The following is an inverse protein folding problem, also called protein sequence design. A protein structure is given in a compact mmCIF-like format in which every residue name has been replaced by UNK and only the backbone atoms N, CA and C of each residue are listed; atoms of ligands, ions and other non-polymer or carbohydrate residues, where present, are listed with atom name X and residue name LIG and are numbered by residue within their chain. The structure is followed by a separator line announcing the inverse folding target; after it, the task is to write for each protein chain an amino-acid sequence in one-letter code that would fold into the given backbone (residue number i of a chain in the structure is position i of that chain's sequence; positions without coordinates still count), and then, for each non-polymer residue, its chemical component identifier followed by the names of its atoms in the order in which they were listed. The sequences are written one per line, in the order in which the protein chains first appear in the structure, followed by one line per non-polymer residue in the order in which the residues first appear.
data_IF_880425616040
#
_entry.id   IF_880425616040
#
_cell.length_a   1.000
_cell.length_b   1.000
_cell.length_c   1.000
_cell.angle_alpha   90.00
_cell.angle_beta   90.00
_cell.angle_gamma   90.00
#
_symmetry.space_group_name_H-M   'P 1'
#
loop_
_entity.id
_entity.type
_entity.pdbx_description
1 polymer ?
#
# COMPACT_ATOMS: atom_id res chain seq x y z
N UNK A 1 -11.91 20.55 0.39
CA UNK A 1 -11.57 18.94 0.52
C UNK A 1 -10.83 18.73 1.33
N UNK A 2 -11.53 16.87 1.53
CA UNK A 2 -11.09 16.48 2.91
C UNK A 2 -9.77 15.85 3.29
N UNK A 3 -9.57 16.15 4.64
CA UNK A 3 -8.13 15.59 4.69
C UNK A 3 -7.71 14.65 4.61
N UNK A 4 -8.84 13.28 5.06
CA UNK A 4 -8.65 12.16 4.56
C UNK A 4 -8.25 11.81 2.93
N UNK A 5 -8.04 12.65 1.66
CA UNK A 5 -7.72 12.50 0.72
C UNK A 5 -6.49 13.10 0.98
N UNK A 6 -5.86 14.15 0.99
CA UNK A 6 -4.46 14.01 1.42
C UNK A 6 -3.39 12.78 1.89
N UNK A 7 -4.38 12.45 3.27
CA UNK A 7 -3.68 11.62 3.61
C UNK A 7 -3.33 10.26 2.88
N UNK A 8 -4.30 9.94 2.30
CA UNK A 8 -4.30 8.87 1.00
C UNK A 8 -2.95 8.91 0.07
N UNK A 9 -3.22 10.21 -0.12
CA UNK A 9 -2.37 10.52 -1.66
C UNK A 9 -0.96 10.76 -0.87
N UNK A 10 -0.50 11.05 0.45
CA UNK A 10 0.75 11.19 0.98
C UNK A 10 1.10 9.61 0.83
N UNK A 11 0.07 8.83 1.57
CA UNK A 11 -0.07 7.35 1.90
C UNK A 11 0.49 6.67 0.25
N UNK A 12 -0.01 7.03 -0.40
CA UNK A 12 0.11 6.13 -2.07
C UNK A 12 1.92 6.71 -2.74
N UNK A 13 1.48 7.74 -2.39
CA UNK A 13 2.93 8.54 -2.73
C UNK A 13 4.32 7.63 -1.86
N UNK A 14 3.63 7.83 -0.70
CA UNK A 14 5.07 7.11 0.21
C UNK A 14 5.50 5.78 0.01
N UNK A 15 4.07 4.54 -0.40
CA UNK A 15 4.51 3.49 -0.95
C UNK A 15 5.18 3.73 -2.02
N UNK A 16 4.93 4.21 -2.82
CA UNK A 16 5.33 4.10 -4.50
C UNK A 16 6.92 4.20 -4.48
N UNK A 17 7.06 5.32 -3.47
CA UNK A 17 8.56 5.62 -3.39
C UNK A 17 9.35 4.61 -2.70
N UNK A 18 8.64 3.94 -1.32
CA UNK A 18 9.26 2.78 -0.76
C UNK A 18 9.34 1.51 -1.51
N UNK A 19 8.80 1.10 -2.46
CA UNK A 19 8.46 0.24 -3.25
C UNK A 19 9.50 0.11 -4.26
N UNK A 20 10.04 1.42 -4.92
CA UNK A 20 10.78 1.69 -5.82
C UNK A 20 12.46 1.44 -5.61
N UNK A 21 12.20 1.52 -4.23
CA UNK A 21 13.69 1.43 -3.19
C UNK A 21 13.97 -0.21 -3.59
N UNK A 22 13.25 -1.21 -3.32
CA UNK A 22 13.35 -2.71 -3.44
C UNK A 22 13.38 -2.91 -4.74
N UNK A 23 14.20 -3.69 -5.14
CA UNK A 23 14.51 -4.53 -6.37
C UNK A 23 13.58 -5.76 -6.74
N UNK A 24 13.24 -6.12 -6.08
CA UNK A 24 11.78 -7.15 -5.87
C UNK A 24 10.72 -7.00 -7.12
N UNK A 25 10.55 -5.45 -6.27
CA UNK A 25 8.85 -4.80 -6.67
C UNK A 25 9.01 -3.93 -7.95
N UNK A 26 10.64 -3.77 -8.36
CA UNK A 26 10.83 -2.66 -9.51
C UNK A 26 9.47 -3.00 -10.56
N UNK A 27 9.39 -4.41 -11.49
CA UNK A 27 8.31 -4.51 -12.28
C UNK A 27 7.27 -3.69 -11.89
N UNK A 28 6.30 -3.73 -10.86
CA UNK A 28 5.14 -3.54 -10.34
C UNK A 28 4.86 -1.93 -9.81
N UNK A 29 6.20 -1.36 -9.92
CA UNK A 29 6.49 0.14 -9.57
C UNK A 29 6.00 1.32 -10.69
N UNK A 30 6.35 0.86 -12.35
CA UNK A 30 5.21 1.41 -13.42
C UNK A 30 4.00 1.42 -13.54
N UNK A 31 3.54 0.26 -12.98
CA UNK A 31 2.07 0.52 -12.91
C UNK A 31 1.34 0.71 -11.83
N UNK A 32 1.85 0.84 -10.31
CA UNK A 32 1.61 1.43 -9.58
C UNK A 32 1.44 2.90 -9.24
N UNK A 33 2.54 3.41 -10.18
CA UNK A 33 2.71 4.78 -10.41
C UNK A 33 1.49 5.06 -11.23
N UNK A 34 0.99 4.20 -11.92
CA UNK A 34 0.20 5.15 -13.03
C UNK A 34 -1.26 5.30 -12.57
N UNK A 35 -1.42 4.19 -11.08
CA UNK A 35 -2.75 4.13 -10.50
C UNK A 35 -2.68 5.78 -9.79
N UNK A 36 -1.27 5.54 -8.74
CA UNK A 36 -0.60 7.30 -8.36
C UNK A 36 -1.16 8.34 -9.23
N UNK A 37 -0.73 8.07 -10.08
CA UNK A 37 -1.28 9.39 -11.27
C UNK A 37 -2.55 9.67 -11.28
N UNK A 38 -3.44 8.43 -11.42
CA UNK A 38 -4.71 8.15 -11.42
C UNK A 38 -5.75 9.12 -9.59
N UNK A 39 -5.00 8.69 -9.22
CA UNK A 39 -4.97 9.16 -8.15
C UNK A 39 -5.42 10.84 -7.95
N UNK A 40 -3.88 10.96 -8.34
CA UNK A 40 -3.57 12.27 -8.80
C UNK A 40 -4.37 13.06 -9.16
N UNK A 41 -4.55 12.74 -10.50
CA UNK A 41 -5.89 13.69 -11.30
C UNK A 41 -7.05 13.42 -10.37
N UNK A 42 -7.53 12.40 -10.10
CA UNK A 42 -8.69 12.43 -9.36
C UNK A 42 -8.86 13.57 -8.61
N UNK A 43 -7.94 14.11 -7.43
CA UNK A 43 -7.84 15.03 -6.62
C UNK A 43 -7.81 16.20 -7.30
N UNK A 44 -6.98 16.45 -8.60
CA UNK A 44 -6.71 17.73 -8.92
C UNK A 44 -8.38 17.94 -9.70
N UNK A 45 -8.92 16.75 -10.34
CA UNK A 45 -10.40 17.52 -10.88
C UNK A 45 -11.73 17.56 -9.56
N UNK A 46 -11.35 17.13 -7.97
CA UNK A 46 -11.92 17.75 -7.03
C UNK A 46 -11.48 19.09 -6.39
N UNK A 47 -10.20 19.41 -7.07
CA UNK A 47 -9.71 21.11 -6.65
C UNK A 47 -10.63 21.96 -8.27
N UNK A 48 -10.56 21.63 -8.87
CA UNK A 48 -11.20 21.73 -10.03
C UNK A 48 -12.75 22.40 -10.41
N UNK A 49 -13.40 21.63 -9.11
CA UNK A 49 -15.15 22.04 -9.10
C UNK A 49 -16.01 21.12 -8.91
N UNK A 50 -15.10 19.91 -10.24
CA UNK A 50 -15.52 18.25 -10.46
C UNK A 50 -15.50 17.20 -9.46
N UNK A 51 -16.38 18.04 -8.29
CA UNK A 51 -15.82 16.69 -7.12
C UNK A 51 -16.39 15.19 -7.32
N UNK A 52 -17.55 14.91 -8.23
CA UNK A 52 -18.29 13.80 -8.50
C UNK A 52 -17.06 12.81 -9.24
N UNK A 53 -16.86 13.42 -10.14
CA UNK A 53 -15.84 12.94 -11.29
C UNK A 53 -14.53 12.80 -10.78
N UNK A 54 -14.13 13.35 -9.85
CA UNK A 54 -12.39 13.55 -8.91
C UNK A 54 -12.98 12.47 -8.06
N UNK A 55 -13.98 12.71 -7.48
CA UNK A 55 -13.72 11.29 -6.12
C UNK A 55 -14.22 9.37 -6.98
N UNK A 56 -14.61 9.48 -7.97
CA UNK A 56 -14.64 8.34 -8.65
C UNK A 56 -13.29 7.81 -8.83
N UNK A 57 -12.73 8.83 -9.85
CA UNK A 57 -11.32 8.65 -9.92
C UNK A 57 -10.23 8.33 -8.84
N UNK A 58 -10.68 8.96 -8.13
CA UNK A 58 -9.14 8.65 -7.15
C UNK A 58 -9.81 7.31 -6.42
N UNK A 59 -11.31 6.78 -6.32
CA UNK A 59 -11.47 5.32 -5.78
C UNK A 59 -11.00 4.59 -6.65
N UNK A 60 -10.98 4.89 -7.96
CA UNK A 60 -10.08 3.77 -8.96
C UNK A 60 -8.70 3.61 -8.60
N UNK A 61 -8.16 4.72 -8.56
CA UNK A 61 -6.95 4.79 -7.94
C UNK A 61 -6.37 4.12 -6.98
N UNK A 62 -7.68 4.01 -5.83
CA UNK A 62 -7.36 3.29 -4.62
C UNK A 62 -6.74 2.13 -4.72
N UNK A 63 -8.03 0.92 -6.03
CA UNK A 63 -8.11 0.11 -5.83
C UNK A 63 -6.79 -1.13 -5.98
N UNK A 64 -6.04 -1.05 -6.15
CA UNK A 64 -4.92 -1.55 -6.26
C UNK A 64 -4.11 -1.51 -4.82
N UNK A 65 -4.28 0.08 -4.48
CA UNK A 65 -3.40 -0.41 -3.07
C UNK A 65 -4.24 -1.27 -1.73
N UNK A 66 -5.05 -1.58 -1.90
CA UNK A 66 -6.23 -2.59 -1.30
C UNK A 66 -5.43 -4.02 -0.91
N UNK A 67 -5.03 -4.57 -2.29
CA UNK A 67 -4.27 -6.01 -2.08
C UNK A 67 -3.00 -6.07 -1.58
N UNK A 68 -2.27 -4.57 -2.07
CA UNK A 68 -1.01 -4.56 -1.48
C UNK A 68 -0.69 -4.80 -0.23
N UNK A 69 -2.06 -3.34 0.11
CA UNK A 69 -2.05 -3.64 1.99
C UNK A 69 -1.78 -5.06 2.97
N UNK A 70 -2.55 -6.07 2.11
CA UNK A 70 -3.08 -7.25 2.06
C UNK A 70 -1.55 -7.79 2.57
N UNK A 71 -0.45 -7.86 1.26
CA UNK A 71 0.45 -8.66 1.35
C UNK A 71 1.00 -8.08 2.29
N UNK A 72 0.97 -6.80 3.01
CA UNK A 72 1.83 -6.67 4.03
C UNK A 72 1.73 -6.75 5.61
N UNK A 73 0.12 -7.22 5.01
CA UNK A 73 -0.41 -7.53 6.44
C UNK A 73 -0.21 -9.44 6.58
N UNK A 74 0.11 -9.94 5.44
CA UNK A 74 0.60 -11.66 5.58
C UNK A 74 1.86 -11.37 5.89
N UNK A 75 2.97 -10.54 5.28
CA UNK A 75 4.37 -10.87 6.05
C UNK A 75 4.46 -10.28 7.43
N UNK A 76 3.97 -9.33 8.04
CA UNK A 76 4.03 -9.57 9.33
C UNK A 76 3.59 -10.32 9.98
N UNK A 77 2.39 -10.47 9.83
CA UNK A 77 1.94 -12.04 10.48
C UNK A 77 2.80 -13.09 10.30
N UNK A 78 3.53 -13.17 9.17
CA UNK A 78 4.66 -14.12 9.09
C UNK A 78 5.67 -14.26 10.17
N UNK A 79 5.99 -13.31 10.38
CA UNK A 79 7.18 -12.52 10.90
C UNK A 79 6.90 -12.80 13.07
N UNK A 80 5.76 -12.43 12.88
CA UNK A 80 5.04 -12.46 14.26
C UNK A 80 5.03 -14.29 14.79
N UNK A 81 4.46 -15.16 13.40
CA UNK A 81 4.01 -16.60 13.63
C UNK A 81 6.10 -16.92 13.92
N UNK A 82 7.02 -16.75 13.37
CA UNK A 82 8.41 -17.00 13.17
C UNK A 82 8.72 -17.03 14.91
N UNK A 83 8.74 -15.50 14.99
CA UNK A 83 8.76 -15.13 16.56
C UNK A 83 8.35 -16.17 17.90
N UNK A 84 6.96 -16.65 17.70
CA UNK A 84 6.51 -17.30 18.31
C UNK A 84 6.85 -18.33 18.91
N UNK A 85 7.13 -18.95 17.33
CA UNK A 85 8.36 -20.35 17.07
C UNK A 85 9.26 -20.24 17.62
N UNK A 86 10.37 -19.26 17.68
CA UNK A 86 11.56 -19.28 18.19
C UNK A 86 11.75 -19.00 19.79
N UNK A 87 10.37 -18.76 20.94
CA UNK A 87 10.59 -18.26 21.95
C UNK A 87 10.21 -19.92 22.52
N UNK A 88 10.52 -21.08 22.21
CA UNK A 88 10.90 -22.49 23.20
C UNK A 88 11.86 -22.81 22.95
N UNK A 89 12.89 -22.05 24.15
CA UNK A 89 13.92 -23.19 24.48
C UNK A 89 13.57 -23.94 25.34
N UNK A 90 13.42 -24.95 24.71
CA UNK A 90 13.56 -26.39 25.51
C UNK A 90 12.50 -27.58 25.13
N UNK A 91 13.04 -28.21 24.29
CA UNK A 91 12.80 -30.11 24.73
C UNK A 91 13.97 -30.79 23.37
N UNK A 92 14.64 -30.90 24.32
CA UNK A 92 16.32 -32.25 24.16
C UNK A 92 15.47 -33.20 23.41
N UNK A 93 15.92 -33.50 22.47
CA UNK A 93 15.77 -35.13 22.18
C UNK A 93 15.61 -36.01 22.98
N UNK A 94 14.81 -36.59 23.98
CA UNK A 94 14.71 -37.63 24.47
C UNK A 94 14.84 -38.78 23.85
N UNK A 95 16.75 -39.52 23.95
CA UNK A 95 16.86 -41.07 23.66
C UNK A 95 16.37 -41.84 22.17
#
# INVERSE_FOLDING_TARGET
MDVRMYIAMAIHVGALVFLSTDPHYRPVVPWMGAFVAVSAVGMLLVCAGKAKAGAIMFIVGCVPFVPVGLIGVFGAKKVLADLSSAGEPGSEPSV
#
